data_IF_553255499623
#
_entry.id   IF_553255499623
#
_cell.length_a   1.000
_cell.length_b   1.000
_cell.length_c   1.000
_cell.angle_alpha   90.00
_cell.angle_beta   90.00
_cell.angle_gamma   90.00
#
_symmetry.space_group_name_H-M   'P 1'
#
loop_
_entity.id
_entity.type
_entity.pdbx_description
1 polymer ?
#
# COMPACT_ATOMS: atom_id res chain seq x y z
N UNK A 1 -2.37 -10.38 -17.84
CA UNK A 1 -2.57 -11.96 -17.78
C UNK A 1 -3.66 -12.52 -18.38
N UNK A 2 -5.09 -11.92 -18.97
CA UNK A 2 -6.25 -12.41 -19.90
C UNK A 2 -5.53 -12.13 -21.52
N UNK A 3 -4.54 -11.31 -22.01
CA UNK A 3 -4.20 -11.09 -23.27
C UNK A 3 -3.70 -12.25 -23.42
N UNK A 4 -2.74 -13.17 -22.74
CA UNK A 4 -2.15 -13.97 -22.74
C UNK A 4 -2.57 -16.13 -22.52
N UNK A 5 -3.64 -15.66 -22.62
CA UNK A 5 -5.08 -16.93 -22.50
C UNK A 5 -4.55 -16.95 -21.35
N UNK A 6 -4.49 -16.14 -19.96
CA UNK A 6 -4.66 -16.87 -18.35
C UNK A 6 -5.94 -16.52 -18.35
N UNK A 7 -6.42 -17.36 -17.31
CA UNK A 7 -7.63 -17.09 -16.49
C UNK A 7 -7.43 -16.82 -15.37
N UNK A 8 -8.39 -16.29 -14.18
CA UNK A 8 -8.48 -16.09 -12.79
C UNK A 8 -9.18 -17.16 -12.79
N UNK A 9 -8.58 -18.08 -11.54
CA UNK A 9 -8.47 -19.22 -11.07
C UNK A 9 -9.66 -18.89 -9.30
N UNK A 10 -9.09 -17.42 -9.26
CA UNK A 10 -9.06 -16.97 -7.32
C UNK A 10 -8.97 -15.48 -7.96
N UNK A 11 -10.11 -14.81 -6.77
CA UNK A 11 -9.76 -13.10 -6.60
C UNK A 11 -9.93 -13.46 -5.27
N UNK A 12 -8.44 -13.08 -4.25
CA UNK A 12 -8.48 -12.51 -2.64
C UNK A 12 -9.15 -11.11 -2.28
N UNK A 13 -9.84 -10.61 -3.44
CA UNK A 13 -10.13 -9.34 -2.88
C UNK A 13 -11.19 -9.34 -2.04
N UNK A 14 -11.27 -8.77 -0.70
CA UNK A 14 -12.09 -8.48 0.23
C UNK A 14 -12.49 -7.03 0.39
N UNK A 15 -13.31 -6.44 0.22
CA UNK A 15 -13.45 -5.06 0.94
C UNK A 15 -12.72 -4.53 2.02
N UNK A 16 -12.70 -5.07 3.02
CA UNK A 16 -11.84 -5.10 4.12
C UNK A 16 -10.77 -5.85 4.06
N UNK A 17 -10.37 -6.21 3.37
CA UNK A 17 -8.97 -6.53 3.91
C UNK A 17 -7.71 -5.96 2.85
N UNK A 18 -6.84 -4.97 3.92
CA UNK A 18 -5.48 -4.63 3.22
C UNK A 18 -4.51 -5.57 3.45
N UNK A 19 -3.39 -5.38 2.51
CA UNK A 19 -2.29 -6.08 1.78
C UNK A 19 -0.98 -5.49 1.99
N UNK A 20 -1.36 -3.96 2.32
CA UNK A 20 -0.18 -3.09 2.03
C UNK A 20 -0.32 -2.33 3.26
N UNK A 21 0.77 -2.32 3.93
CA UNK A 21 1.18 -0.90 4.95
C UNK A 21 2.51 -0.22 4.71
N UNK A 22 2.36 1.02 5.19
CA UNK A 22 3.30 1.78 5.42
C UNK A 22 4.12 1.35 6.94
N UNK A 23 4.75 0.57 6.72
CA UNK A 23 6.18 0.58 8.01
C UNK A 23 7.36 1.32 8.25
N UNK A 24 6.93 1.86 9.74
CA UNK A 24 8.29 3.17 9.68
C UNK A 24 9.13 2.64 11.04
N UNK A 25 10.20 2.99 11.33
CA UNK A 25 11.13 2.66 12.34
C UNK A 25 10.74 3.53 13.34
N UNK A 26 10.97 3.10 14.93
CA UNK A 26 10.62 3.87 16.01
C UNK A 26 11.35 5.10 15.66
N UNK A 27 12.48 5.29 15.54
CA UNK A 27 12.95 6.62 14.85
C UNK A 27 11.95 7.58 14.36
N UNK A 28 12.14 7.24 12.94
CA UNK A 28 10.69 8.08 12.10
C UNK A 28 9.37 8.59 13.29
N UNK A 29 9.34 7.93 13.98
CA UNK A 29 8.45 8.41 14.93
C UNK A 29 8.60 9.60 16.20
N UNK A 30 9.71 9.35 17.13
CA UNK A 30 10.36 10.24 17.93
C UNK A 30 11.30 10.90 17.35
N UNK A 31 11.56 11.51 16.45
CA UNK A 31 12.62 12.11 15.91
C UNK A 31 11.81 12.93 14.55
N UNK A 32 11.54 14.46 15.34
CA UNK A 32 10.96 15.50 14.74
C UNK A 32 11.16 15.56 13.57
N UNK A 33 12.63 15.55 12.66
CA UNK A 33 12.58 15.74 11.07
C UNK A 33 12.32 14.54 10.64
N UNK A 34 12.95 13.19 10.65
CA UNK A 34 12.32 12.27 10.64
C UNK A 34 10.51 12.05 10.10
N UNK A 35 10.00 12.47 11.22
CA UNK A 35 8.27 12.47 11.19
C UNK A 35 7.76 13.38 10.13
N UNK A 36 8.14 14.89 10.41
CA UNK A 36 7.64 15.29 8.93
C UNK A 36 8.42 15.20 7.46
N UNK A 37 9.32 14.48 7.42
CA UNK A 37 9.68 13.99 6.20
C UNK A 37 8.69 13.20 5.69
N UNK A 38 8.06 11.52 6.83
CA UNK A 38 7.19 10.58 6.67
C UNK A 38 5.30 11.94 6.45
N UNK A 39 5.51 13.00 7.05
CA UNK A 39 3.83 13.30 6.80
C UNK A 39 4.25 13.87 5.33
N UNK A 40 5.27 14.38 4.67
CA UNK A 40 5.70 14.83 3.33
C UNK A 40 5.55 13.93 2.47
N UNK A 41 6.23 12.53 2.49
CA UNK A 41 5.99 11.47 2.24
C UNK A 41 4.12 10.85 1.57
N UNK A 42 4.09 11.11 2.84
CA UNK A 42 2.52 10.56 2.94
C UNK A 42 1.35 11.66 1.90
N UNK A 43 1.65 12.89 1.94
CA UNK A 43 1.15 14.04 1.17
C UNK A 43 1.48 13.81 -0.32
N UNK A 44 2.95 13.17 -0.97
CA UNK A 44 2.98 13.18 -2.06
C UNK A 44 1.92 11.45 -2.74
N UNK A 45 2.16 10.90 -1.59
CA UNK A 45 1.44 9.51 -1.72
C UNK A 45 -0.21 9.82 -2.29
N UNK A 46 -0.95 10.97 -1.26
CA UNK A 46 -2.20 11.02 -1.43
C UNK A 46 -2.90 11.64 -2.77
N UNK A 47 -1.40 12.66 -3.35
CA UNK A 47 -1.52 13.39 -3.97
C UNK A 47 -1.60 12.50 -5.27
N UNK A 48 -0.34 11.34 -5.57
CA UNK A 48 -0.15 10.53 -6.91
C UNK A 48 -1.46 9.78 -6.53
N UNK A 49 -2.15 9.37 -5.70
CA UNK A 49 -3.70 8.32 -5.49
C UNK A 49 -4.26 9.18 -6.56
N UNK A 50 -4.87 10.36 -5.93
CA UNK A 50 -6.17 11.63 -6.15
C UNK A 50 -5.24 11.16 -7.97
N UNK A 51 -4.72 11.95 -8.67
CA UNK A 51 -4.15 11.37 -10.13
C UNK A 51 -4.70 10.63 -10.93
N UNK A 52 -3.80 9.27 -10.09
CA UNK A 52 -4.93 8.15 -10.67
C UNK A 52 -5.92 7.92 -10.63
N UNK A 53 -6.60 7.91 -9.72
CA UNK A 53 -7.95 7.53 -9.59
C UNK A 53 -8.96 8.41 -10.23
N UNK A 54 -8.09 9.99 -10.69
CA UNK A 54 -8.85 10.59 -11.58
C UNK A 54 -8.82 10.16 -12.95
N UNK A 55 -8.08 9.67 -13.21
CA UNK A 55 -7.09 9.50 -14.73
C UNK A 55 -6.34 10.22 -15.18
N UNK A 56 -5.84 10.90 -14.54
CA UNK A 56 -4.91 12.48 -14.75
C UNK A 56 -3.45 11.28 -15.09
N UNK A 57 -2.98 12.23 -16.16
CA UNK A 57 -1.68 12.20 -16.36
C UNK A 57 -1.26 10.67 -16.70
N UNK A 58 -2.15 10.25 -17.66
CA UNK A 58 -1.83 8.71 -18.16
C UNK A 58 -0.91 8.58 -18.43
N UNK A 59 -0.22 9.49 -19.55
CA UNK A 59 0.73 8.92 -20.05
C UNK A 59 1.98 9.30 -19.36
N UNK A 60 2.11 10.17 -18.22
CA UNK A 60 3.08 9.62 -17.08
C UNK A 60 3.36 8.45 -16.43
N UNK A 61 2.19 7.95 -16.20
CA UNK A 61 1.82 7.05 -15.72
C UNK A 61 2.41 5.56 -16.69
N UNK A 62 1.95 5.91 -18.32
CA UNK A 62 2.21 4.64 -19.02
C UNK A 62 3.83 5.21 -19.13
N UNK A 63 4.52 5.98 -18.91
CA UNK A 63 6.00 5.89 -19.13
C UNK A 63 6.72 5.57 -18.37
N UNK A 64 6.26 5.58 -16.80
CA UNK A 64 6.59 4.54 -15.52
C UNK A 64 6.26 3.51 -16.07
N UNK A 65 5.25 2.92 -16.19
CA UNK A 65 4.88 1.54 -16.64
C UNK A 65 6.05 0.89 -17.63
N UNK A 66 6.46 1.58 -18.70
CA UNK A 66 7.30 1.08 -20.05
C UNK A 66 8.97 1.17 -18.95
N UNK A 67 9.12 1.44 -17.95
CA UNK A 67 10.34 1.02 -17.57
C UNK A 67 10.40 -0.34 -16.79
N UNK A 68 9.41 -1.03 -17.14
CA UNK A 68 9.11 -1.96 -16.43
C UNK A 68 9.29 -3.33 -17.72
N UNK A 69 9.85 -4.27 -17.45
CA UNK A 69 9.68 -5.42 -18.08
C UNK A 69 8.39 -6.00 -18.49
N UNK A 70 7.58 -5.01 -19.05
CA UNK A 70 6.69 -6.01 -19.37
C UNK A 70 6.12 -5.14 -20.70
N UNK A 71 5.50 -5.54 -21.71
CA UNK A 71 5.11 -5.32 -23.31
C UNK A 71 3.68 -4.19 -23.12
N UNK A 72 4.39 -3.42 -24.07
CA UNK A 72 3.43 -2.22 -24.32
C UNK A 72 1.99 -2.22 -24.59
N UNK A 73 1.63 -3.55 -25.44
CA UNK A 73 0.21 -3.96 -25.23
C UNK A 73 -0.68 -4.71 -23.79
N UNK A 74 0.17 -4.64 -23.12
CA UNK A 74 -0.45 -5.25 -21.59
C UNK A 74 -0.52 -3.95 -20.92
N UNK A 75 0.45 -2.96 -21.14
CA UNK A 75 0.05 -1.92 -20.16
C UNK A 75 -1.24 -1.13 -21.04
N UNK A 76 -1.12 -0.84 -22.15
CA UNK A 76 -2.11 -0.14 -22.48
C UNK A 76 -3.90 -1.13 -22.28
N UNK A 77 -3.75 -2.15 -22.04
CA UNK A 77 -4.63 -2.55 -21.68
C UNK A 77 -4.89 -2.84 -20.48
N UNK A 78 -4.34 -2.53 -19.38
CA UNK A 78 -4.52 -2.31 -18.16
C UNK A 78 -5.17 -1.22 -17.16
N UNK A 79 -6.40 -2.39 -16.39
CA UNK A 79 -7.18 -1.54 -15.52
C UNK A 79 -6.90 -1.41 -14.14
N UNK A 80 -5.88 -0.11 -14.19
CA UNK A 80 -5.65 0.31 -12.65
C UNK A 80 -6.79 0.48 -12.05
N UNK A 81 -7.08 -0.51 -10.62
CA UNK A 81 -7.58 0.22 -9.54
C UNK A 81 -7.73 1.05 -9.25
N UNK A 82 -8.79 1.38 -8.57
CA UNK A 82 -8.78 3.04 -7.72
C UNK A 82 -8.28 2.61 -6.19
N UNK A 83 -6.93 3.23 -5.71
CA UNK A 83 -6.05 3.23 -4.25
C UNK A 83 -6.91 4.12 -3.20
N UNK A 84 -6.86 3.88 -2.33
CA UNK A 84 -6.93 4.62 -1.36
C UNK A 84 -5.81 5.74 -0.81
N UNK A 85 -6.69 6.68 -0.09
CA UNK A 85 -5.95 7.34 0.25
C UNK A 85 -4.91 7.05 1.62
N UNK A 86 -3.74 7.59 1.95
CA UNK A 86 -3.42 7.14 3.25
C UNK A 86 -4.37 7.25 4.83
N UNK A 87 -4.36 6.34 4.95
CA UNK A 87 -5.51 5.91 6.16
C UNK A 87 -4.90 5.40 7.47
N UNK A 88 -5.55 5.78 8.49
CA UNK A 88 -5.26 4.43 9.49
C UNK A 88 -5.72 3.12 9.15
N UNK A 89 -4.25 2.19 9.88
CA UNK A 89 -4.67 0.60 9.74
C UNK A 89 -5.14 0.12 10.85
N UNK A 90 -6.43 -0.45 9.74
CA UNK A 90 -7.35 -1.11 10.43
C UNK A 90 -6.55 -2.22 11.94
N UNK A 91 -7.43 -2.29 13.38
CA UNK A 91 -6.73 -3.02 13.80
C UNK A 91 -7.16 -4.78 14.32
N UNK A 92 -7.78 -4.94 13.39
CA UNK A 92 -8.21 -6.42 13.07
C UNK A 92 -7.24 -6.55 11.95
N UNK A 93 -6.54 -6.19 10.61
CA UNK A 93 -5.68 -6.46 9.98
C UNK A 93 -4.54 -6.61 10.53
N UNK A 94 -3.59 -5.84 11.87
CA UNK A 94 -2.99 -5.83 12.35
C UNK A 94 -3.15 -7.58 13.30
N UNK A 95 -3.58 -7.08 13.87
CA UNK A 95 -4.37 -8.13 14.56
C UNK A 95 -3.90 -9.86 14.32
N UNK A 96 -5.00 -9.37 12.94
CA UNK A 96 -4.41 -10.68 12.16
C UNK A 96 -2.98 -11.34 11.59
N UNK A 97 -2.57 -10.08 10.80
CA UNK A 97 -0.95 -10.51 10.83
C UNK A 97 -0.39 -10.65 11.90
N UNK A 98 -0.40 -10.15 12.88
CA UNK A 98 0.94 -10.07 14.57
C UNK A 98 0.04 -11.90 14.75
N UNK A 99 -1.00 -13.03 14.69
CA UNK A 99 -1.21 -13.88 14.57
C UNK A 99 -0.39 -14.41 13.69
N UNK A 100 -0.57 -14.47 12.58
CA UNK A 100 0.26 -15.03 11.74
C UNK A 100 1.82 -15.27 11.76
N UNK A 101 2.27 -13.61 12.61
CA UNK A 101 3.22 -14.35 12.16
C UNK A 101 3.88 -14.56 13.89
N UNK A 102 3.18 -14.75 14.66
CA UNK A 102 3.58 -15.21 16.05
C UNK A 102 3.11 -17.25 15.67
N UNK A 103 2.28 -17.43 14.81
CA UNK A 103 2.05 -18.78 14.79
C UNK A 103 3.33 -19.48 13.94
N UNK A 104 3.80 -18.50 13.11
CA UNK A 104 5.01 -18.85 12.26
C UNK A 104 6.26 -19.01 12.84
N UNK A 105 6.46 -18.39 14.56
CA UNK A 105 7.49 -18.28 15.27
C UNK A 105 8.53 -16.84 14.75
N UNK A 106 7.80 -15.99 14.15
CA UNK A 106 8.14 -14.79 13.16
C UNK A 106 8.81 -13.79 14.36
N UNK A 107 7.76 -13.94 15.20
CA UNK A 107 7.90 -12.51 16.13
C UNK A 107 7.15 -13.01 17.65
N UNK A 108 7.83 -12.72 18.85
CA UNK A 108 6.84 -12.79 20.01
C UNK A 108 5.43 -12.28 20.47
N UNK A 109 4.87 -13.07 20.89
CA UNK A 109 3.43 -12.51 21.35
C UNK A 109 3.66 -10.85 22.06
N UNK A 110 4.41 -9.99 22.24
CA UNK A 110 4.50 -8.80 22.73
C UNK A 110 4.14 -8.34 22.10
N UNK A 111 3.71 -8.05 20.82
CA UNK A 111 3.32 -6.80 20.38
C UNK A 111 1.95 -6.87 19.77
N UNK A 112 1.14 -5.55 20.31
CA UNK A 112 -0.37 -5.53 20.21
C UNK A 112 -0.74 -4.50 18.67
N UNK A 113 -1.72 -4.76 18.40
CA UNK A 113 -2.19 -3.58 17.23
C UNK A 113 -2.17 -2.31 18.11
N UNK A 114 -2.32 -1.93 19.21
CA UNK A 114 -2.22 -0.39 19.35
C UNK A 114 -1.07 -0.02 19.90
N UNK A 115 -0.03 -1.00 19.95
CA UNK A 115 1.39 -0.78 20.09
C UNK A 115 1.77 -0.06 19.18
N UNK A 116 1.21 -0.89 17.71
CA UNK A 116 1.72 -0.61 16.28
C UNK A 116 1.41 0.31 15.32
N UNK A 117 0.25 0.53 15.84
CA UNK A 117 -0.45 1.50 14.65
C UNK A 117 0.20 3.12 15.21
N UNK A 118 0.65 3.65 14.49
CA UNK A 118 0.95 4.82 14.61
C UNK A 118 0.03 6.08 13.67
N UNK A 119 -0.77 7.09 13.92
CA UNK A 119 -1.54 7.78 13.07
C UNK A 119 -0.78 9.19 12.88
N UNK A 120 0.43 9.87 13.78
CA UNK A 120 0.73 11.47 13.37
C UNK A 120 0.74 11.84 12.35
N UNK A 121 1.36 10.86 11.52
CA UNK A 121 1.78 11.28 9.94
C UNK A 121 0.69 11.50 8.60
N UNK A 122 -0.37 10.98 9.35
CA UNK A 122 -1.72 10.81 8.18
C UNK A 122 -1.92 12.29 8.08
N UNK A 123 -1.96 13.00 7.03
CA UNK A 123 -2.06 14.36 6.43
C UNK A 123 -4.07 14.54 6.68
#
# INVERSE_FOLDING_TARGET
AKLKGHRSIYDSRRPHMRLMAFMVSSDAVTDKRKSEQMRLLLQGYNKAVEQINRKEQTDSIRNILLGYPVEPETIDSLKIPAYPQAQKAEKGNVATALRFLTYRHLITPEYTGDTLIHTPFIP
#
